data_IF_586559894374
#
_entry.id   IF_586559894374
#
_cell.length_a   1.000
_cell.length_b   1.000
_cell.length_c   1.000
_cell.angle_alpha   90.00
_cell.angle_beta   90.00
_cell.angle_gamma   90.00
#
_symmetry.space_group_name_H-M   'P 1'
#
loop_
_entity.id
_entity.type
_entity.pdbx_description
1 polymer ?
#
# COMPACT_ATOMS: atom_id res chain seq x y z
N UNK A 1 -12.01 -5.44 2.93
CA UNK A 1 -12.46 -4.95 0.89
C UNK A 1 -12.04 -3.89 0.34
N UNK A 2 -11.53 -3.39 -0.07
CA UNK A 2 -11.00 -1.93 -0.52
C UNK A 2 -12.52 -1.68 -1.31
N UNK A 3 -12.43 -0.62 -2.16
CA UNK A 3 -13.55 -0.27 -2.78
C UNK A 3 -14.12 -0.93 -4.11
N UNK A 4 -12.59 -1.68 -4.33
CA UNK A 4 -12.49 -2.48 -5.87
C UNK A 4 -12.88 -4.16 -4.95
N UNK A 5 -13.06 -4.17 -3.97
CA UNK A 5 -13.29 -5.50 -3.41
C UNK A 5 -11.67 -6.34 -2.92
N UNK A 6 -10.77 -5.63 -2.95
CA UNK A 6 -9.47 -6.21 -2.98
C UNK A 6 -9.26 -6.42 -1.22
N UNK A 7 -8.15 -7.36 -1.05
CA UNK A 7 -7.67 -7.87 0.10
C UNK A 7 -6.09 -7.32 0.02
N UNK A 8 -5.58 -7.20 1.32
CA UNK A 8 -4.16 -7.46 1.58
C UNK A 8 -4.09 -8.66 2.38
N UNK A 9 -3.34 -9.62 1.66
CA UNK A 9 -3.08 -11.08 2.45
C UNK A 9 -1.48 -11.69 2.37
N UNK A 10 -1.37 -12.35 3.63
CA UNK A 10 -0.30 -13.36 3.74
C UNK A 10 -0.59 -13.94 3.12
N UNK A 11 0.72 -14.69 1.97
CA UNK A 11 0.74 -15.93 1.73
C UNK A 11 1.55 -16.68 2.36
N UNK A 12 0.96 -17.52 3.52
CA UNK A 12 2.17 -18.44 3.93
C UNK A 12 2.25 -19.61 3.53
N UNK A 13 1.99 -20.05 2.73
CA UNK A 13 2.53 -21.20 1.85
C UNK A 13 3.77 -20.71 0.86
N UNK A 14 3.95 -19.87 0.22
CA UNK A 14 4.59 -19.47 0.24
C UNK A 14 5.81 -18.14 0.37
N UNK A 15 6.52 -18.68 1.85
CA UNK A 15 7.32 -17.41 2.37
C UNK A 15 6.72 -16.13 3.01
N UNK A 16 5.90 -16.15 3.28
CA UNK A 16 4.92 -15.52 4.20
C UNK A 16 5.08 -13.88 3.46
N UNK A 17 5.04 -13.91 2.36
CA UNK A 17 4.75 -11.99 1.41
C UNK A 17 3.35 -11.79 1.30
N UNK A 18 3.49 -10.71 1.30
CA UNK A 18 2.35 -9.76 1.19
C UNK A 18 1.80 -9.42 -0.16
N UNK A 19 0.43 -10.10 -0.48
CA UNK A 19 0.09 -9.68 -1.95
C UNK A 19 -1.36 -9.25 -1.74
N UNK A 20 -2.26 -8.63 -2.91
CA UNK A 20 -3.08 -8.18 -3.49
C UNK A 20 -3.84 -9.66 -3.35
N UNK A 21 -5.22 -9.64 -2.93
CA UNK A 21 -6.02 -10.76 -2.95
C UNK A 21 -7.57 -10.24 -4.08
N UNK A 22 -7.84 -10.75 -5.31
CA UNK A 22 -9.16 -10.15 -5.90
C UNK A 22 -9.99 -10.99 -6.88
N UNK A 23 -11.29 -10.57 -7.08
CA UNK A 23 -11.94 -11.66 -7.80
C UNK A 23 -11.34 -12.77 -9.12
N UNK A 24 -9.96 -12.38 -9.37
CA UNK A 24 -9.13 -12.89 -10.24
C UNK A 24 -8.04 -13.87 -9.58
N UNK A 25 -8.16 -14.15 -8.21
CA UNK A 25 -6.96 -14.28 -7.63
C UNK A 25 -5.88 -13.77 -6.76
N UNK A 26 -4.72 -14.67 -6.64
CA UNK A 26 -3.87 -13.86 -5.85
C UNK A 26 -2.68 -13.07 -6.93
N UNK A 27 -2.91 -11.75 -6.75
CA UNK A 27 -2.14 -10.44 -7.43
C UNK A 27 -1.00 -10.03 -7.07
N UNK A 28 -0.38 -9.13 -7.41
CA UNK A 28 0.81 -8.30 -7.39
C UNK A 28 1.42 -8.99 -5.93
N UNK A 29 2.77 -8.85 -5.63
CA UNK A 29 3.52 -9.27 -4.12
C UNK A 29 3.67 -7.48 -3.99
N UNK A 30 3.40 -7.16 -2.80
CA UNK A 30 3.19 -5.64 -2.12
C UNK A 30 4.67 -5.84 -1.36
N UNK A 31 4.99 -6.75 -0.67
CA UNK A 31 6.31 -6.84 -0.19
C UNK A 31 6.74 -8.45 0.09
N UNK A 32 7.83 -8.83 0.98
CA UNK A 32 8.73 -10.08 1.33
C UNK A 32 8.03 -10.47 2.07
N UNK A 33 7.75 -9.77 3.40
CA UNK A 33 6.83 -9.79 4.45
C UNK A 33 6.09 -8.43 5.23
N UNK A 34 5.21 -8.99 5.65
CA UNK A 34 4.62 -8.02 6.59
C UNK A 34 5.07 -6.80 7.10
N UNK A 35 6.59 -7.04 7.97
CA UNK A 35 7.42 -6.18 8.52
C UNK A 35 7.54 -5.45 7.25
N UNK A 36 8.65 -5.66 6.30
CA UNK A 36 9.00 -4.96 5.09
C UNK A 36 7.56 -4.11 4.28
N UNK A 37 6.37 -4.87 4.31
CA UNK A 37 5.40 -4.17 3.45
C UNK A 37 4.97 -2.55 4.75
N UNK A 38 5.10 -3.04 5.83
CA UNK A 38 4.95 -1.50 6.83
C UNK A 38 6.06 -0.58 6.73
N UNK A 39 7.00 -1.41 6.88
CA UNK A 39 8.04 -0.47 7.07
C UNK A 39 8.40 0.20 5.52
N UNK A 40 8.03 0.19 4.30
CA UNK A 40 7.58 0.58 3.02
C UNK A 40 6.33 1.33 3.14
N UNK A 41 5.47 0.91 3.87
CA UNK A 41 4.25 2.17 3.72
C UNK A 41 4.56 3.09 4.44
N UNK A 42 4.99 3.17 5.77
CA UNK A 42 5.55 4.06 6.99
C UNK A 42 6.77 4.66 6.45
N UNK A 43 7.53 4.39 5.28
CA UNK A 43 8.81 5.36 4.55
C UNK A 43 8.11 6.43 3.66
N UNK A 44 6.90 5.70 2.82
CA UNK A 44 6.11 6.49 1.91
C UNK A 44 5.09 7.94 2.67
N UNK A 45 4.23 7.23 3.80
CA UNK A 45 4.22 8.48 4.75
C UNK A 45 4.59 9.38 4.99
N UNK A 46 5.81 9.08 5.53
CA UNK A 46 7.14 10.39 6.58
C UNK A 46 7.95 10.97 5.37
N UNK A 47 7.87 10.38 3.60
CA UNK A 47 8.40 11.06 2.58
C UNK A 47 8.30 12.78 2.16
N UNK A 48 6.79 13.09 3.24
CA UNK A 48 6.70 14.67 3.02
C UNK A 48 6.01 14.72 1.36
N UNK A 49 5.38 13.62 0.84
CA UNK A 49 4.84 13.33 -0.21
C UNK A 49 3.12 13.39 0.23
N UNK A 50 2.53 13.14 1.07
CA UNK A 50 1.39 12.99 1.92
C UNK A 50 0.77 14.25 2.58
N UNK A 51 -0.20 14.70 2.38
CA UNK A 51 -1.25 15.30 3.40
C UNK A 51 -2.48 14.83 3.88
N UNK A 52 -2.85 15.13 5.22
CA UNK A 52 -3.90 14.71 6.02
C UNK A 52 -4.87 15.87 5.56
N UNK A 53 -6.06 15.56 4.81
CA UNK A 53 -7.16 16.56 4.71
C UNK A 53 -8.44 15.59 6.17
N UNK A 54 -8.53 16.78 6.63
CA UNK A 54 -9.81 16.70 7.40
C UNK A 54 -11.54 16.31 6.87
N UNK A 55 -11.86 15.26 7.13
CA UNK A 55 -13.49 14.61 5.87
C UNK A 55 -12.99 13.98 4.84
N UNK A 56 -11.87 14.36 4.27
CA UNK A 56 -10.92 13.60 2.80
C UNK A 56 -9.77 12.62 3.22
N UNK A 57 -9.57 12.32 4.13
CA UNK A 57 -7.80 11.27 4.06
C UNK A 57 -6.97 11.71 3.73
N UNK A 58 -5.93 10.87 3.39
CA UNK A 58 -4.54 10.56 3.02
C UNK A 58 -4.88 11.29 1.94
N UNK A 59 -3.95 12.44 1.16
CA UNK A 59 -4.37 12.79 -0.35
C UNK A 59 -2.24 12.97 -0.90
N UNK A 60 -2.04 12.44 -2.15
CA UNK A 60 -0.70 12.49 -2.69
C UNK A 60 -0.66 14.37 -3.02
N UNK A 61 0.52 14.70 -2.37
CA UNK A 61 0.99 16.28 -2.82
C UNK A 61 1.23 15.95 -4.49
N UNK A 62 0.77 17.28 -5.03
CA UNK A 62 0.99 17.34 -6.83
C UNK A 62 2.14 18.22 -6.27
N UNK A 63 2.70 17.51 -6.94
CA UNK A 63 4.36 18.27 -7.22
C UNK A 63 4.33 18.82 -8.58
N UNK A 64 4.48 19.99 -8.03
CA UNK A 64 4.18 21.01 -9.43
C UNK A 64 6.19 20.81 -9.64
N UNK A 65 6.29 20.70 -11.06
CA UNK A 65 7.84 20.54 -11.14
C UNK A 65 8.76 21.62 -10.90
N UNK A 66 9.73 21.65 -9.90
CA UNK A 66 10.66 22.87 -10.23
C UNK A 66 11.37 22.93 -10.93
N UNK A 67 10.65 24.34 -11.97
CA UNK A 67 11.68 25.02 -12.41
C UNK A 67 13.06 25.21 -12.59
#
# INVERSE_FOLDING_TARGET
ADVDGALLVIDTKHGNAVHELSSEGLGRQLGPSLTAFFETYRNELLSGNYDFVQDVGLVERSQKPRK
#
